data_IF_272591204696
#
_entry.id   IF_272591204696
#
_cell.length_a   1.000
_cell.length_b   1.000
_cell.length_c   1.000
_cell.angle_alpha   90.00
_cell.angle_beta   90.00
_cell.angle_gamma   90.00
#
_symmetry.space_group_name_H-M   'P 1'
#
loop_
_entity.id
_entity.type
_entity.pdbx_description
1 polymer ?
#
# COMPACT_ATOMS: atom_id res chain seq x y z
N UNK A 1 -14.82 -27.63 -122.69
CA UNK A 1 -15.81 -27.28 -121.72
C UNK A 1 -15.86 -27.21 -120.29
N UNK A 2 -14.97 -28.18 -120.23
CA UNK A 2 -14.94 -28.11 -118.24
C UNK A 2 -13.54 -27.41 -116.95
N UNK A 3 -13.01 -26.47 -118.36
CA UNK A 3 -12.19 -25.85 -117.19
C UNK A 3 -12.34 -23.99 -116.80
N UNK A 4 -13.62 -24.00 -117.99
CA UNK A 4 -14.11 -22.39 -117.27
C UNK A 4 -15.17 -22.65 -116.38
N UNK A 5 -15.22 -23.56 -115.57
CA UNK A 5 -16.68 -23.81 -114.54
C UNK A 5 -15.50 -23.51 -113.39
N UNK A 6 -14.11 -23.98 -113.04
CA UNK A 6 -13.76 -23.79 -112.27
C UNK A 6 -12.98 -22.37 -111.75
N UNK A 7 -12.92 -21.49 -112.98
CA UNK A 7 -12.13 -20.09 -112.81
C UNK A 7 -13.49 -19.54 -111.82
N UNK A 8 -14.67 -19.63 -111.82
CA UNK A 8 -16.26 -18.99 -111.74
C UNK A 8 -15.86 -19.42 -109.55
N UNK A 9 -15.73 -20.64 -109.67
CA UNK A 9 -15.34 -21.58 -108.13
C UNK A 9 -14.54 -20.44 -107.24
N UNK A 10 -13.45 -20.26 -107.98
CA UNK A 10 -12.29 -19.61 -107.45
C UNK A 10 -12.70 -17.87 -106.94
N UNK A 11 -13.69 -17.86 -107.85
CA UNK A 11 -13.90 -16.02 -107.67
C UNK A 11 -14.90 -15.79 -106.54
N UNK A 12 -15.64 -16.68 -106.66
CA UNK A 12 -16.63 -17.01 -105.28
C UNK A 12 -15.78 -16.74 -103.76
N UNK A 13 -14.91 -17.84 -103.88
CA UNK A 13 -14.08 -17.83 -102.72
C UNK A 13 -13.50 -16.90 -102.18
N UNK A 14 -12.77 -15.98 -103.12
CA UNK A 14 -12.43 -14.64 -102.44
C UNK A 14 -12.78 -13.98 -102.05
N UNK A 15 -14.16 -13.34 -102.25
CA UNK A 15 -15.26 -12.63 -101.99
C UNK A 15 -16.37 -13.03 -100.63
N UNK A 16 -15.84 -14.02 -100.19
CA UNK A 16 -16.45 -14.23 -98.73
C UNK A 16 -15.53 -14.38 -97.63
N UNK A 17 -14.42 -13.44 -97.52
CA UNK A 17 -13.55 -13.26 -97.04
C UNK A 17 -13.58 -11.67 -95.82
N UNK A 18 -14.28 -10.59 -96.57
CA UNK A 18 -14.74 -9.52 -95.72
C UNK A 18 -16.07 -9.60 -94.83
N UNK A 19 -15.85 -9.96 -93.38
CA UNK A 19 -16.32 -9.72 -92.06
C UNK A 19 -15.64 -9.22 -91.29
N UNK A 20 -16.22 -8.03 -91.18
CA UNK A 20 -15.39 -7.46 -90.05
C UNK A 20 -16.27 -7.60 -88.57
N UNK A 21 -16.12 -8.39 -87.69
CA UNK A 21 -17.17 -8.70 -86.57
C UNK A 21 -16.93 -8.02 -85.41
N UNK A 22 -17.07 -7.30 -84.98
CA UNK A 22 -16.83 -6.05 -83.69
C UNK A 22 -16.52 -6.92 -82.71
N UNK A 23 -15.16 -6.80 -81.72
CA UNK A 23 -15.23 -7.90 -80.64
C UNK A 23 -16.08 -7.98 -79.48
N UNK A 24 -16.25 -8.77 -79.01
CA UNK A 24 -17.50 -9.13 -77.88
C UNK A 24 -16.78 -8.52 -77.06
N UNK A 25 -17.37 -7.58 -76.24
CA UNK A 25 -17.16 -6.86 -74.88
C UNK A 25 -16.64 -7.80 -73.72
N UNK A 26 -15.67 -7.31 -73.28
CA UNK A 26 -14.62 -8.47 -72.58
C UNK A 26 -16.12 -8.51 -70.90
N UNK A 27 -15.95 -9.85 -70.45
CA UNK A 27 -17.01 -10.16 -69.26
C UNK A 27 -15.90 -8.67 -68.53
N UNK A 28 -17.06 -8.57 -67.67
CA UNK A 28 -16.32 -7.89 -66.60
C UNK A 28 -16.38 -8.75 -65.38
N UNK A 29 -14.69 -8.71 -65.12
CA UNK A 29 -14.13 -9.41 -64.28
C UNK A 29 -15.23 -8.80 -62.97
N UNK A 30 -15.43 -9.55 -61.90
CA UNK A 30 -16.38 -9.12 -60.61
C UNK A 30 -15.07 -9.56 -59.26
N UNK A 31 -14.47 -8.74 -58.49
CA UNK A 31 -13.52 -8.49 -57.64
C UNK A 31 -14.50 -8.79 -55.93
N UNK A 32 -13.54 -9.15 -55.34
CA UNK A 32 -14.48 -9.62 -53.90
C UNK A 32 -13.69 -7.94 -52.93
N UNK A 33 -14.43 -6.92 -53.00
CA UNK A 33 -13.88 -6.08 -51.95
C UNK A 33 -14.24 -6.35 -50.84
N UNK A 34 -13.52 -5.68 -49.95
CA UNK A 34 -14.13 -5.47 -48.09
C UNK A 34 -13.47 -4.07 -47.80
N UNK A 35 -14.68 -3.27 -47.94
CA UNK A 35 -14.68 -1.82 -46.45
C UNK A 35 -14.09 -2.11 -45.69
N UNK A 36 -12.88 -1.35 -45.35
CA UNK A 36 -12.21 -1.24 -43.82
C UNK A 36 -12.50 0.11 -43.44
N UNK A 37 -13.01 -0.28 -42.60
CA UNK A 37 -13.47 0.85 -41.32
C UNK A 37 -12.45 1.38 -40.67
N UNK A 38 -12.45 2.39 -39.88
CA UNK A 38 -11.23 2.82 -39.00
C UNK A 38 -11.90 2.47 -38.10
N UNK A 39 -11.31 1.45 -37.27
CA UNK A 39 -11.92 0.89 -35.74
C UNK A 39 -10.91 1.50 -35.06
N UNK A 40 -10.77 2.65 -34.18
CA UNK A 40 -10.27 3.09 -33.52
C UNK A 40 -9.34 1.45 -32.07
N UNK A 41 -8.26 0.96 -32.72
CA UNK A 41 -7.95 -0.45 -31.82
C UNK A 41 -7.61 0.13 -30.25
N UNK A 42 -8.55 0.14 -29.62
CA UNK A 42 -8.19 0.70 -27.67
C UNK A 42 -7.49 -0.97 -27.17
N UNK A 43 -5.97 -0.74 -27.73
CA UNK A 43 -5.34 -1.88 -26.85
C UNK A 43 -5.33 -1.87 -25.28
N UNK A 44 -5.94 -2.34 -24.54
CA UNK A 44 -5.94 -2.66 -23.66
C UNK A 44 -4.45 -3.77 -23.28
N UNK A 45 -3.69 -2.79 -22.06
CA UNK A 45 -2.76 -3.67 -21.86
C UNK A 45 -2.70 -4.28 -20.48
N UNK A 46 -2.83 -5.35 -20.23
CA UNK A 46 -3.26 -6.05 -18.96
C UNK A 46 -1.81 -5.98 -18.50
N UNK A 47 -1.92 -6.30 -17.04
CA UNK A 47 -0.74 -6.58 -15.80
C UNK A 47 -1.14 -7.34 -15.00
N UNK A 48 -0.34 -7.62 -14.77
CA UNK A 48 -0.50 -8.82 -13.28
C UNK A 48 -0.36 -8.07 -12.26
N UNK A 49 -0.50 -7.93 -11.42
CA UNK A 49 -0.46 -6.83 -9.88
C UNK A 49 -1.44 -8.28 -9.06
N UNK A 50 -0.46 -7.86 -7.64
CA UNK A 50 -1.58 -7.91 -6.11
C UNK A 50 -1.54 -6.99 -5.43
N UNK A 51 -2.84 -7.40 -4.53
CA UNK A 51 -3.12 -6.18 -3.55
C UNK A 51 -2.22 -6.87 -2.40
N UNK A 52 -1.77 -5.36 -2.04
CA UNK A 52 -1.19 -5.35 -0.58
C UNK A 52 -1.92 -4.37 0.00
N UNK A 53 -2.04 -4.60 1.33
CA UNK A 53 -2.05 -3.69 2.59
C UNK A 53 -1.64 -2.44 2.41
N UNK A 54 -1.93 -1.23 2.32
CA UNK A 54 -1.34 0.01 2.29
C UNK A 54 -0.27 0.18 3.52
N UNK A 55 -1.12 0.20 4.60
CA UNK A 55 -0.18 -0.12 5.86
C UNK A 55 -0.76 -1.55 6.99
N UNK A 56 0.42 -1.85 7.64
CA UNK A 56 0.22 -3.37 8.28
C UNK A 56 0.96 -2.91 9.81
N UNK A 57 0.25 -2.62 10.42
CA UNK A 57 0.38 -2.64 12.05
C UNK A 57 0.75 -3.78 13.01
N UNK A 58 1.70 -4.00 13.63
CA UNK A 58 1.68 -5.35 14.65
C UNK A 58 1.42 -4.61 16.12
N UNK A 59 0.69 -4.91 16.74
CA UNK A 59 0.81 -4.09 17.90
C UNK A 59 1.12 -5.40 18.88
N UNK A 60 2.03 -4.59 19.94
CA UNK A 60 2.69 -5.34 20.80
C UNK A 60 2.57 -4.83 22.17
N UNK A 61 2.11 -5.07 23.62
CA UNK A 61 2.68 -4.56 25.02
C UNK A 61 3.69 -4.45 25.02
N UNK A 62 3.99 -3.28 25.62
CA UNK A 62 5.35 -2.70 25.80
C UNK A 62 6.19 -3.28 26.96
N UNK A 63 5.13 -3.53 27.55
CA UNK A 63 5.75 -4.69 29.25
C UNK A 63 5.27 -6.01 29.28
N UNK A 64 5.94 -6.58 29.66
CA UNK A 64 5.78 -8.30 29.75
C UNK A 64 4.42 -8.12 30.90
N UNK A 65 3.59 -9.32 30.94
CA UNK A 65 2.75 -10.10 31.56
C UNK A 65 1.03 -10.89 31.04
N UNK A 66 0.62 -10.87 32.18
CA UNK A 66 -0.64 -11.99 32.01
C UNK A 66 -1.74 -10.65 31.41
N UNK A 67 -2.41 -11.81 30.46
CA UNK A 67 -3.16 -10.91 30.07
C UNK A 67 -4.64 -11.27 30.41
N UNK A 68 -5.42 -10.32 30.52
CA UNK A 68 -6.59 -10.88 31.71
C UNK A 68 -8.11 -10.30 31.02
N UNK A 69 -7.65 -9.94 29.29
CA UNK A 69 -9.03 -9.70 28.82
C UNK A 69 -8.90 -9.39 27.43
N UNK A 70 -9.61 -9.91 26.69
CA UNK A 70 -9.09 -9.35 24.83
C UNK A 70 -10.62 -9.47 24.44
N UNK A 71 -10.52 -7.99 23.89
CA UNK A 71 -11.90 -7.60 23.53
C UNK A 71 -12.60 -7.74 22.26
N UNK A 72 -11.51 -8.11 21.18
CA UNK A 72 -11.57 -8.22 19.90
C UNK A 72 -11.38 -9.88 19.54
N UNK A 73 -12.19 -10.31 18.45
CA UNK A 73 -11.82 -11.75 17.69
C UNK A 73 -10.75 -11.43 16.67
N UNK A 74 -10.57 -12.39 16.22
CA UNK A 74 -9.86 -12.55 14.68
C UNK A 74 -10.69 -12.43 13.53
N UNK A 75 -10.44 -11.01 12.54
CA UNK A 75 -10.96 -10.43 11.53
C UNK A 75 -11.93 -9.94 12.05
N UNK A 76 -11.99 -9.17 13.11
CA UNK A 76 -12.97 -8.03 13.36
C UNK A 76 -12.36 -7.21 12.84
N UNK A 77 -12.97 -5.36 12.36
CA UNK A 77 -12.70 -4.67 12.02
C UNK A 77 -12.48 -3.88 13.17
N UNK A 78 -11.72 -2.89 13.05
CA UNK A 78 -11.10 -1.95 14.89
C UNK A 78 -10.80 -0.48 14.23
N UNK A 79 -10.99 0.67 15.17
CA UNK A 79 -11.11 1.89 14.86
C UNK A 79 -9.58 2.22 16.20
N UNK A 80 -9.30 3.62 15.86
CA UNK A 80 -8.17 4.02 16.11
C UNK A 80 -8.37 3.67 17.71
N UNK A 81 -7.61 3.78 18.48
CA UNK A 81 -8.25 3.75 20.06
C UNK A 81 -8.95 2.89 20.28
N UNK A 82 -9.40 1.90 19.87
CA UNK A 82 -10.21 1.01 20.57
C UNK A 82 -9.31 -0.10 21.01
N UNK A 83 -9.58 -0.46 22.56
CA UNK A 83 -8.60 -1.28 23.30
C UNK A 83 -9.34 -2.71 23.15
N UNK A 84 -8.05 -3.44 22.35
CA UNK A 84 -8.13 -4.88 21.66
C UNK A 84 -8.40 -5.94 23.03
N UNK A 85 -7.36 -5.11 23.52
CA UNK A 85 -6.60 -6.61 25.01
C UNK A 85 -6.08 -5.86 26.37
N UNK A 86 -6.56 -6.22 27.25
CA UNK A 86 -5.81 -5.94 28.73
C UNK A 86 -4.75 -6.70 29.70
N UNK A 87 -3.80 -5.86 30.12
CA UNK A 87 -2.60 -6.47 30.98
C UNK A 87 -3.46 -6.86 32.35
N UNK A 88 -2.90 -7.52 33.04
CA UNK A 88 -2.67 -7.73 34.35
C UNK A 88 -2.00 -6.58 34.73
N UNK A 89 -2.87 -5.25 35.18
CA UNK A 89 -1.02 -4.38 35.44
C UNK A 89 -0.85 -3.96 37.09
N UNK A 90 -1.49 -4.84 38.00
CA UNK A 90 -1.35 -4.90 39.71
C UNK A 90 0.06 -4.83 39.59
N UNK A 91 1.07 -5.78 39.44
CA UNK A 91 2.36 -5.25 39.86
C UNK A 91 3.08 -4.15 39.22
N UNK A 92 2.80 -3.57 38.20
CA UNK A 92 3.42 -2.62 37.80
C UNK A 92 2.96 -1.18 38.25
N UNK A 93 1.34 -1.47 38.92
CA UNK A 93 0.99 -0.21 39.60
C UNK A 93 1.28 -0.15 40.74
N UNK A 94 2.19 -1.14 41.77
CA UNK A 94 2.35 -1.27 42.86
C UNK A 94 3.77 -0.87 42.76
N UNK A 95 4.72 -1.29 41.91
CA UNK A 95 6.04 -0.60 41.46
C UNK A 95 5.86 1.36 40.93
N UNK A 96 5.29 1.66 40.48
CA UNK A 96 4.50 2.79 40.41
C UNK A 96 4.50 3.78 41.81
N UNK A 97 3.79 2.72 42.43
CA UNK A 97 3.19 3.70 43.65
C UNK A 97 4.29 3.68 44.76
N UNK A 98 5.46 2.80 44.93
CA UNK A 98 6.62 2.53 45.95
C UNK A 98 7.41 3.49 44.98
N UNK A 99 7.88 4.04 43.91
CA UNK A 99 8.59 4.96 43.13
C UNK A 99 8.05 6.31 43.61
N UNK A 100 6.67 6.30 43.31
CA UNK A 100 6.06 7.62 44.14
C UNK A 100 6.44 7.81 45.27
N UNK A 101 6.41 7.14 45.91
CA UNK A 101 6.27 6.98 47.66
C UNK A 101 7.84 7.56 48.01
N UNK A 102 8.79 7.04 47.16
CA UNK A 102 10.02 6.94 47.21
C UNK A 102 10.42 8.67 46.99
N UNK A 103 9.90 8.94 46.14
CA UNK A 103 9.88 10.26 45.56
C UNK A 103 9.13 11.38 46.99
N UNK A 104 8.59 10.93 47.03
CA UNK A 104 7.69 12.06 48.15
C UNK A 104 8.85 11.83 49.44
N UNK A 105 9.20 10.92 49.62
CA UNK A 105 10.28 10.97 50.72
C UNK A 105 11.58 11.75 50.12
N UNK A 106 12.40 11.62 49.46
CA UNK A 106 13.10 12.50 48.84
C UNK A 106 13.04 13.81 48.80
N UNK A 107 11.89 14.07 48.59
CA UNK A 107 11.40 15.53 48.49
C UNK A 107 11.46 16.42 49.53
N UNK A 108 10.73 15.58 50.60
CA UNK A 108 10.58 15.98 52.25
C UNK A 108 11.93 15.85 53.00
N UNK A 109 13.05 15.40 52.43
CA UNK A 109 14.44 15.65 52.63
C UNK A 109 14.96 16.56 52.40
N UNK A 110 14.98 16.60 51.06
CA UNK A 110 15.36 17.43 50.24
C UNK A 110 15.17 19.39 50.91
N UNK A 111 13.71 19.17 51.12
CA UNK A 111 13.26 20.79 51.46
C UNK A 111 13.92 20.63 53.19
N UNK A 112 13.81 19.76 53.98
CA UNK A 112 14.21 19.67 54.97
C UNK A 112 16.04 20.05 55.11
N UNK A 113 16.85 19.22 53.99
CA UNK A 113 18.12 19.97 54.34
C UNK A 113 18.20 21.49 53.44
N UNK A 114 17.34 21.93 52.97
CA UNK A 114 17.51 23.15 52.75
C UNK A 114 17.03 23.71 53.69
N UNK A 115 16.32 23.64 54.50
CA UNK A 115 15.90 24.63 55.80
C UNK A 115 17.05 24.80 56.57
N UNK A 116 17.83 23.50 56.83
CA UNK A 116 18.87 23.31 57.75
C UNK A 116 20.42 23.98 56.80
N UNK A 117 20.19 24.16 55.83
CA UNK A 117 21.52 24.74 54.93
C UNK A 117 21.80 26.27 55.06
N UNK A 118 19.72 26.63 54.90
CA UNK A 118 19.49 27.89 55.53
C UNK A 118 20.26 28.75 56.44
N UNK A 119 20.06 27.81 57.45
CA UNK A 119 20.65 28.04 59.30
C UNK A 119 22.15 27.79 59.05
N UNK A 120 22.86 27.19 58.23
CA UNK A 120 24.09 26.94 57.99
C UNK A 120 24.52 25.92 58.88
N UNK A 121 23.44 24.93 59.19
CA UNK A 121 23.76 23.40 60.08
C UNK A 121 24.28 22.30 59.38
N UNK A 122 24.10 22.41 58.02
CA UNK A 122 25.14 21.02 56.59
C UNK A 122 25.64 21.83 56.04
N UNK A 123 26.78 21.00 55.49
CA UNK A 123 27.13 21.56 54.31
C UNK A 123 26.70 21.57 53.01
N UNK A 124 27.35 22.48 52.07
CA UNK A 124 26.78 22.02 50.60
C UNK A 124 27.20 20.62 49.82
N UNK A 125 27.87 20.00 50.39
CA UNK A 125 27.84 18.87 49.46
C UNK A 125 27.28 18.04 50.04
N UNK A 126 26.40 18.08 51.29
CA UNK A 126 25.44 17.42 51.94
C UNK A 126 24.12 17.55 51.20
N UNK A 127 23.60 19.29 51.04
CA UNK A 127 22.30 19.58 50.17
C UNK A 127 23.12 19.01 48.89
N UNK A 128 23.39 19.34 47.97
CA UNK A 128 23.84 18.80 47.07
C UNK A 128 23.22 17.51 46.74
N UNK A 129 24.16 16.24 47.58
CA UNK A 129 23.38 15.29 47.11
C UNK A 129 22.08 14.78 48.20
N UNK A 130 21.94 15.23 48.78
CA UNK A 130 20.15 14.62 48.60
C UNK A 130 19.35 15.71 47.79
N UNK A 131 19.74 16.78 46.62
CA UNK A 131 19.13 17.31 45.46
C UNK A 131 19.28 16.52 44.35
N UNK A 132 20.47 15.65 44.76
CA UNK A 132 20.59 14.72 43.52
C UNK A 132 19.78 13.53 43.69
N UNK A 133 20.04 13.19 45.07
CA UNK A 133 18.74 11.99 45.54
C UNK A 133 17.36 12.23 45.00
N UNK A 134 16.95 13.32 45.07
CA UNK A 134 15.57 14.23 44.80
C UNK A 134 15.34 13.85 43.45
N UNK A 135 16.31 14.19 42.36
CA UNK A 135 16.46 14.12 40.81
C UNK A 135 16.56 12.87 40.58
N UNK A 136 17.21 11.60 41.05
CA UNK A 136 16.94 10.33 40.65
C UNK A 136 15.62 9.69 41.22
N UNK A 137 15.62 10.32 42.45
CA UNK A 137 13.87 9.55 42.80
C UNK A 137 12.93 10.21 41.97
N UNK A 138 12.73 11.46 41.12
CA UNK A 138 11.54 11.81 39.91
C UNK A 138 11.77 11.29 38.99
N UNK A 139 13.05 10.86 38.61
CA UNK A 139 13.38 9.93 37.28
C UNK A 139 12.82 9.04 37.18
N UNK A 140 13.18 7.94 38.18
CA UNK A 140 12.84 6.85 38.69
C UNK A 140 10.97 6.75 38.80
N UNK A 141 10.50 7.38 39.50
CA UNK A 141 8.88 7.60 39.58
C UNK A 141 8.50 7.95 38.22
N UNK A 142 9.03 8.74 37.31
CA UNK A 142 8.34 8.70 35.86
C UNK A 142 8.62 7.94 34.75
N UNK A 143 9.87 7.00 35.08
CA UNK A 143 9.90 5.79 34.27
C UNK A 143 9.14 4.81 34.95
N UNK A 144 8.95 4.35 36.33
CA UNK A 144 7.78 3.32 36.77
C UNK A 144 6.32 4.01 36.30
N UNK A 145 6.11 5.56 36.07
CA UNK A 145 4.84 5.68 35.72
C UNK A 145 4.26 5.22 34.06
N UNK A 146 5.69 5.75 33.35
CA UNK A 146 5.39 5.54 32.24
C UNK A 146 5.51 4.00 31.42
N UNK A 147 5.86 3.11 32.59
CA UNK A 147 5.00 1.76 32.35
C UNK A 147 3.96 0.72 32.76
N UNK A 148 3.07 1.78 33.61
CA UNK A 148 1.56 1.63 34.08
C UNK A 148 0.66 2.38 33.45
N UNK A 149 1.28 3.31 32.19
CA UNK A 149 -0.06 3.69 31.08
C UNK A 149 0.58 3.29 30.01
#
# INVERSE_FOLDING_TARGET
MKLKILSIASLALLAAGCSQQEPPAQPLRTVRVMQIDAAAVSGSLTFPGEVRARHESRLAFRIGGKIIERRVDVGAAVKRGQVLARLDAQDVALQAAQAEANRALAEAEAKRYRDLRAKNFVSQAVLDAKETALKTAVAQAGVAKNQAA
#
